data_IF_064887928666
#
_entry.id   IF_064887928666
#
_cell.length_a   1.000
_cell.length_b   1.000
_cell.length_c   1.000
_cell.angle_alpha   90.00
_cell.angle_beta   90.00
_cell.angle_gamma   90.00
#
_symmetry.space_group_name_H-M   'P 1'
#
loop_
_entity.id
_entity.type
_entity.pdbx_description
1 polymer ?
#
# COMPACT_ATOMS: atom_id res chain seq x y z
N UNK A 1 7.93 8.14 5.44
CA UNK A 1 8.61 6.86 6.02
C UNK A 1 9.46 6.50 5.37
N UNK A 2 10.23 5.51 5.88
CA UNK A 2 11.43 4.14 5.23
C UNK A 2 10.57 3.95 3.92
N UNK A 3 11.06 3.20 2.92
CA UNK A 3 10.77 2.55 1.97
C UNK A 3 11.55 1.08 1.50
N UNK A 4 10.79 -0.54 1.50
CA UNK A 4 11.83 -1.73 1.35
C UNK A 4 11.16 -1.45 0.03
N UNK A 5 11.80 -2.00 -1.20
CA UNK A 5 10.94 -2.87 -2.16
C UNK A 5 11.64 -4.25 -2.34
N UNK A 6 11.13 -4.21 -3.20
CA UNK A 6 11.58 -6.10 -4.33
C UNK A 6 10.52 -6.00 -5.09
N UNK A 7 11.38 -6.18 -6.49
CA UNK A 7 10.83 -6.29 -7.64
C UNK A 7 11.11 -7.49 -8.16
N UNK A 8 10.29 -8.48 -9.09
CA UNK A 8 9.43 -8.87 -9.65
C UNK A 8 9.38 -9.05 -11.04
N UNK A 9 9.92 -9.87 -11.80
CA UNK A 9 9.74 -9.75 -13.60
C UNK A 9 10.37 -8.75 -14.24
N UNK A 10 11.44 -8.14 -13.66
CA UNK A 10 12.47 -7.00 -14.43
C UNK A 10 11.69 -5.89 -14.26
N UNK A 11 10.67 -5.20 -12.89
CA UNK A 11 10.46 -4.17 -12.70
C UNK A 11 10.86 -2.92 -12.31
N UNK A 12 12.34 -2.88 -11.85
CA UNK A 12 13.61 -1.95 -11.85
C UNK A 12 13.49 -1.73 -13.47
N UNK A 13 13.96 -2.69 -14.21
CA UNK A 13 14.40 -2.74 -15.67
C UNK A 13 13.17 -1.54 -16.07
N UNK A 14 12.08 -2.00 -16.35
CA UNK A 14 11.22 -1.54 -16.84
C UNK A 14 10.94 -0.11 -16.05
N UNK A 15 10.99 0.29 -14.81
CA UNK A 15 10.71 1.66 -14.38
C UNK A 15 12.05 2.49 -14.96
N UNK A 16 13.21 2.00 -14.84
CA UNK A 16 14.41 2.46 -15.32
C UNK A 16 14.18 3.32 -16.52
N UNK A 17 13.62 2.29 -17.46
CA UNK A 17 13.34 2.74 -18.89
C UNK A 17 12.18 3.62 -19.32
N UNK A 18 11.13 3.55 -18.63
CA UNK A 18 10.02 4.11 -19.52
C UNK A 18 9.38 4.98 -18.04
N UNK A 19 9.34 4.87 -16.53
CA UNK A 19 8.71 5.30 -15.95
C UNK A 19 9.69 6.23 -14.15
N UNK A 20 10.49 6.62 -15.13
CA UNK A 20 11.27 7.51 -13.59
C UNK A 20 10.83 8.18 -12.96
N UNK A 21 9.89 9.13 -14.02
CA UNK A 21 8.84 10.14 -13.01
C UNK A 21 8.04 9.70 -12.53
N UNK A 22 7.91 9.13 -12.92
CA UNK A 22 6.32 8.49 -11.97
C UNK A 22 6.97 7.48 -10.68
N UNK A 23 7.53 6.84 -11.24
CA UNK A 23 8.72 6.28 -9.90
C UNK A 23 8.87 7.58 -8.91
N UNK A 24 9.95 8.45 -9.32
CA UNK A 24 10.05 9.72 -8.15
C UNK A 24 8.74 10.15 -7.80
N UNK A 25 7.30 10.46 -8.09
CA UNK A 25 6.49 11.32 -8.21
C UNK A 25 5.55 10.19 -6.43
N UNK A 26 5.56 8.81 -6.70
CA UNK A 26 5.31 8.20 -5.91
C UNK A 26 6.10 7.83 -5.08
N UNK A 27 7.43 7.47 -5.46
CA UNK A 27 8.65 7.56 -4.14
C UNK A 27 8.90 8.75 -3.16
N UNK A 28 8.69 10.00 -3.71
CA UNK A 28 8.06 11.10 -2.67
C UNK A 28 7.11 11.20 -2.05
N UNK A 29 5.77 10.72 -2.57
CA UNK A 29 4.79 11.01 -1.49
C UNK A 29 4.77 9.51 -0.26
N UNK A 30 5.42 8.60 -0.99
CA UNK A 30 5.77 7.55 0.13
C UNK A 30 6.68 8.03 1.70
N UNK A 31 7.90 8.35 0.68
CA UNK A 31 8.47 9.24 2.29
C UNK A 31 7.92 10.00 2.85
N UNK A 32 7.36 10.94 2.36
CA UNK A 32 6.76 12.43 2.84
C UNK A 32 5.62 11.78 3.86
N UNK A 33 5.02 10.79 3.76
CA UNK A 33 4.05 10.01 4.12
C UNK A 33 4.85 9.87 6.05
N UNK A 34 3.99 10.92 6.97
CA UNK A 34 4.22 10.29 8.44
C UNK A 34 3.39 8.52 8.73
N UNK A 35 3.72 8.36 9.93
CA UNK A 35 3.11 6.78 10.18
C UNK A 35 2.29 7.33 10.80
N UNK A 36 1.12 6.53 10.35
CA UNK A 36 -0.66 6.72 10.36
C UNK A 36 -1.02 5.93 11.68
N UNK A 37 -1.34 6.41 13.01
CA UNK A 37 -1.94 5.64 13.94
C UNK A 37 -3.58 5.78 14.38
N UNK A 38 -3.87 4.81 14.69
CA UNK A 38 -5.25 5.04 15.39
C UNK A 38 -5.51 4.03 16.60
N UNK A 39 -5.72 4.00 17.32
CA UNK A 39 -6.13 3.04 18.47
C UNK A 39 -7.26 1.95 17.72
N UNK A 40 -6.62 0.54 18.71
CA UNK A 40 -7.21 -1.01 18.10
C UNK A 40 -8.33 -1.25 18.84
N UNK A 41 -9.57 -1.58 18.51
CA UNK A 41 -10.65 -2.06 18.56
C UNK A 41 -10.87 -3.30 19.02
N UNK A 42 -9.56 -4.04 18.81
CA UNK A 42 -9.95 -5.85 19.17
C UNK A 42 -10.05 -5.82 20.26
N UNK A 43 -10.70 -7.30 20.15
CA UNK A 43 -10.54 -7.64 21.89
C UNK A 43 -9.64 -8.39 22.67
N UNK A 44 -9.13 -7.75 23.88
CA UNK A 44 -8.13 -7.99 24.50
C UNK A 44 -6.75 -6.90 23.99
N UNK A 45 -7.01 -6.02 23.08
CA UNK A 45 -5.43 -4.93 22.89
C UNK A 45 -6.51 -3.67 22.52
N UNK A 46 -7.83 -3.47 23.26
CA UNK A 46 -8.15 -2.28 22.71
C UNK A 46 -7.77 -1.07 23.10
N UNK A 47 -7.47 0.17 22.84
CA UNK A 47 -6.85 1.04 22.60
C UNK A 47 -5.35 1.29 22.32
N UNK A 48 -4.79 0.20 22.08
CA UNK A 48 -3.16 0.02 21.80
C UNK A 48 -3.22 0.57 20.25
N UNK A 49 -2.37 1.63 20.47
CA UNK A 49 -1.87 1.99 19.10
C UNK A 49 -1.41 0.78 18.02
N UNK A 50 -2.10 1.11 17.00
CA UNK A 50 -2.05 0.37 15.62
C UNK A 50 -1.84 1.38 14.58
N UNK A 51 -1.10 0.63 13.54
CA UNK A 51 -1.39 1.49 11.83
C UNK A 51 -2.74 1.59 11.60
N UNK A 52 -3.18 2.57 10.74
CA UNK A 52 -3.75 2.92 10.64
C UNK A 52 -3.83 2.82 8.89
N UNK A 53 -4.78 2.03 8.22
CA UNK A 53 -4.45 2.10 7.29
C UNK A 53 -5.57 2.89 6.34
N UNK A 54 -6.89 3.61 6.57
CA UNK A 54 -7.97 4.70 6.90
C UNK A 54 -6.81 6.08 6.05
N UNK A 55 -6.31 6.35 7.48
CA UNK A 55 -5.48 7.70 7.80
C UNK A 55 -4.50 7.83 6.48
N UNK A 56 -3.35 6.60 6.26
CA UNK A 56 -2.59 6.14 5.07
C UNK A 56 -3.01 6.34 3.97
N UNK A 57 -3.82 5.59 3.56
CA UNK A 57 -4.57 5.47 2.17
C UNK A 57 -5.16 7.13 1.81
N UNK A 58 -5.84 7.41 2.63
CA UNK A 58 -6.34 8.75 2.56
C UNK A 58 -4.82 9.76 2.47
N UNK A 59 -4.03 9.89 2.93
CA UNK A 59 -2.56 10.77 2.50
C UNK A 59 -2.05 10.44 0.82
N UNK A 60 -2.34 9.12 1.13
CA UNK A 60 -1.42 8.82 -0.37
C UNK A 60 -2.31 9.01 -1.55
N UNK A 61 -3.34 8.80 -1.30
CA UNK A 61 -4.66 9.68 -2.39
C UNK A 61 -4.37 10.77 -2.63
N UNK A 62 -4.65 11.88 -1.35
CA UNK A 62 -4.22 13.48 -1.62
C UNK A 62 -3.28 13.65 -2.49
N UNK A 63 -2.00 13.28 -1.64
CA UNK A 63 -0.96 13.25 -2.44
C UNK A 63 -0.73 12.85 -4.12
N UNK A 64 -0.75 11.72 -3.95
CA UNK A 64 -1.13 11.05 -5.34
C UNK A 64 -2.20 12.05 -6.67
N UNK A 65 -2.94 12.40 -6.13
CA UNK A 65 -4.10 12.98 -7.17
C UNK A 65 -3.29 14.54 -7.14
N UNK A 66 -2.33 15.16 -6.16
CA UNK A 66 -1.92 16.46 -6.74
C UNK A 66 -0.44 16.05 -7.86
N UNK A 67 -0.58 15.07 -7.70
CA UNK A 67 0.91 14.77 -8.59
C UNK A 67 -0.11 14.07 -10.31
N UNK A 68 -1.01 14.26 -10.24
CA UNK A 68 -2.08 14.02 -11.37
C UNK A 68 -2.37 12.42 -11.74
N UNK A 69 -2.22 11.89 -10.57
CA UNK A 69 -2.63 10.13 -10.51
C UNK A 69 -3.87 9.98 -10.41
N UNK A 70 -4.74 9.08 -11.53
CA UNK A 70 -6.06 8.96 -11.58
C UNK A 70 -7.03 7.77 -10.41
N UNK A 71 -7.71 8.19 -9.60
CA UNK A 71 -8.56 7.44 -8.59
C UNK A 71 -9.87 8.01 -8.23
N UNK A 72 -10.64 6.82 -8.06
CA UNK A 72 -10.50 5.27 -8.94
C UNK A 72 -10.56 5.27 -10.35
N UNK A 73 -9.55 4.23 -10.80
CA UNK A 73 -9.62 3.89 -11.73
C UNK A 73 -11.05 2.74 -12.10
N UNK A 74 -11.99 2.94 -12.63
CA UNK A 74 -13.39 1.81 -12.85
C UNK A 74 -12.76 0.66 -13.49
N UNK A 75 -12.90 -0.72 -13.20
CA UNK A 75 -12.77 -1.40 -14.17
C UNK A 75 -13.77 -1.62 -15.12
N UNK A 76 -13.91 -2.14 -16.00
CA UNK A 76 -15.01 -2.19 -17.28
C UNK A 76 -16.15 -3.54 -17.20
N UNK A 77 -17.34 -3.20 -17.83
CA UNK A 77 -18.44 -4.08 -17.05
C UNK A 77 -17.66 -5.32 -17.37
N UNK A 78 -17.27 -5.92 -19.11
CA UNK A 78 -16.97 -7.21 -18.88
C UNK A 78 -15.99 -7.86 -18.61
N UNK A 79 -15.80 -6.76 -17.01
CA UNK A 79 -14.39 -7.39 -16.02
C UNK A 79 -14.51 -7.44 -14.80
N UNK A 80 -15.79 -7.33 -14.89
CA UNK A 80 -16.82 -7.09 -13.20
C UNK A 80 -16.44 -8.20 -12.16
N UNK A 81 -16.76 -8.87 -12.67
CA UNK A 81 -16.02 -10.10 -11.90
C UNK A 81 -14.29 -9.93 -11.10
N UNK A 82 -13.31 -8.93 -11.43
CA UNK A 82 -12.52 -9.06 -11.35
C UNK A 82 -12.74 -7.66 -10.37
N UNK A 83 -13.32 -7.08 -9.47
CA UNK A 83 -13.99 -5.59 -8.94
C UNK A 83 -14.47 -4.62 -9.60
N UNK A 84 -14.75 -3.70 -8.62
CA UNK A 84 -15.16 -2.78 -9.18
C UNK A 84 -14.16 -1.86 -9.57
N UNK A 85 -13.13 -1.49 -9.22
CA UNK A 85 -12.21 -0.85 -9.42
C UNK A 85 -10.23 -0.98 -9.39
N UNK A 86 -9.95 -0.18 -9.39
CA UNK A 86 -8.38 -0.04 -9.26
C UNK A 86 -7.94 1.33 -8.25
N UNK A 87 -7.36 1.31 -7.56
CA UNK A 87 -7.14 2.33 -6.46
C UNK A 87 -6.56 3.77 -7.29
N UNK A 88 -5.12 3.32 -8.09
CA UNK A 88 -4.59 4.19 -8.76
C UNK A 88 -3.97 3.89 -9.90
N UNK A 89 -3.91 4.80 -10.85
CA UNK A 89 -3.23 4.39 -12.29
C UNK A 89 -2.38 5.77 -13.16
N UNK A 90 -1.92 5.65 -13.86
CA UNK A 90 -0.93 6.88 -14.44
C UNK A 90 -0.22 6.18 -15.30
N UNK A 91 -0.46 6.77 -16.98
CA UNK A 91 0.33 6.19 -18.35
C UNK A 91 0.89 4.74 -18.18
N UNK A 92 -0.10 3.63 -17.89
CA UNK A 92 -0.01 2.20 -17.72
C UNK A 92 1.01 1.82 -16.59
N UNK A 93 0.53 2.48 -15.36
CA UNK A 93 1.34 1.96 -14.27
C UNK A 93 -0.36 1.79 -13.46
N UNK A 94 0.00 0.69 -12.84
CA UNK A 94 -1.37 0.15 -11.79
C UNK A 94 -1.14 0.07 -10.56
N UNK A 95 -1.40 0.95 -9.46
CA UNK A 95 -1.28 1.24 -8.07
C UNK A 95 -2.17 0.44 -6.98
N UNK A 96 -1.95 -0.44 -6.07
CA UNK A 96 -2.55 -0.59 -5.36
C UNK A 96 -1.76 -0.81 -3.53
N UNK A 97 -2.30 -0.13 -3.04
CA UNK A 97 -2.77 0.23 -1.60
C UNK A 97 -3.18 -0.79 -0.80
N UNK A 98 -2.73 -1.83 -0.68
CA UNK A 98 -2.87 -3.12 -0.16
C UNK A 98 -2.96 -2.90 1.39
N UNK A 99 -3.48 -2.76 2.46
CA UNK A 99 -3.50 -3.18 3.93
C UNK A 99 -4.93 -3.63 4.45
N UNK A 100 -5.71 -4.56 3.53
CA UNK A 100 -6.86 -5.18 4.12
C UNK A 100 -5.94 -6.73 4.29
N UNK A 101 -7.10 -7.89 4.67
CA UNK A 101 -6.71 -8.95 4.53
C UNK A 101 -5.81 -9.91 3.31
N UNK A 102 -4.71 -10.73 3.99
CA UNK A 102 -3.73 -11.00 3.21
C UNK A 102 -3.86 -11.53 1.67
N UNK A 103 -5.42 -12.65 1.90
CA UNK A 103 -5.82 -12.70 0.49
C UNK A 103 -5.75 -11.85 -0.82
N UNK A 104 -5.80 -11.06 0.02
CA UNK A 104 -5.81 -9.98 -1.43
C UNK A 104 -4.74 -9.64 -1.91
N UNK A 105 -3.72 -9.77 -1.55
CA UNK A 105 -2.11 -10.01 -2.24
C UNK A 105 -2.25 -10.92 -3.45
N UNK A 106 -2.92 -11.92 -3.60
CA UNK A 106 -2.81 -12.74 -4.56
C UNK A 106 -3.89 -12.18 -5.41
N UNK A 107 -4.97 -12.23 -5.12
CA UNK A 107 -6.09 -11.73 -6.04
C UNK A 107 -5.83 -10.08 -6.61
N UNK A 108 -5.13 -9.37 -6.38
CA UNK A 108 -4.03 -8.19 -6.62
C UNK A 108 -3.07 -8.50 -8.09
N UNK A 109 -2.51 -9.54 -7.09
CA UNK A 109 -1.81 -10.30 -8.05
C UNK A 109 -2.19 -10.48 -9.51
N UNK A 110 -3.16 -11.86 -9.55
CA UNK A 110 -4.15 -12.37 -10.86
C UNK A 110 -4.54 -11.10 -11.42
N UNK A 111 -4.96 -10.39 -10.86
CA UNK A 111 -6.37 -9.74 -11.66
C UNK A 111 -5.12 -8.60 -12.67
N UNK A 112 -4.06 -8.33 -11.99
CA UNK A 112 -2.58 -7.30 -12.51
C UNK A 112 -2.46 -8.16 -13.52
N UNK A 113 -2.04 -9.10 -13.51
CA UNK A 113 -1.53 -10.16 -14.47
C UNK A 113 -2.41 -10.23 -15.86
N UNK A 114 -3.70 -10.12 -15.39
CA UNK A 114 -5.20 -10.50 -16.49
C UNK A 114 -5.20 -8.93 -16.93
N UNK A 115 -5.10 -8.03 -16.45
CA UNK A 115 -5.20 -6.35 -17.39
C UNK A 115 -3.73 -6.31 -18.03
N UNK A 116 -2.56 -6.76 -17.78
CA UNK A 116 -1.61 -6.71 -18.32
C UNK A 116 -1.64 -7.75 -19.87
N UNK A 117 -2.54 -8.84 -19.50
CA UNK A 117 -2.46 -9.79 -20.70
C UNK A 117 -3.34 -9.19 -21.71
N UNK A 118 -4.63 -8.47 -21.04
CA UNK A 118 -5.52 -7.81 -22.41
C UNK A 118 -4.75 -6.62 -22.13
N UNK A 119 -3.97 -6.07 -22.38
CA UNK A 119 -3.44 -4.48 -22.28
C UNK A 119 -4.43 -3.88 -22.10
N UNK A 120 -4.83 -3.70 -20.96
CA UNK A 120 -5.72 -3.01 -20.27
C UNK A 120 -5.10 -1.65 -20.10
N UNK A 121 -5.93 -0.42 -20.45
CA UNK A 121 -5.45 0.98 -20.91
C UNK A 121 -5.69 1.88 -19.70
N UNK A 122 -4.69 2.76 -18.92
CA UNK A 122 -4.50 3.37 -17.79
C UNK A 122 -3.86 4.18 -18.47
N UNK A 123 -4.96 5.81 -18.69
CA UNK A 123 -4.38 6.87 -19.03
C UNK A 123 -3.66 6.87 -20.84
N UNK A 124 -4.62 6.27 -21.44
CA UNK A 124 -4.70 6.35 -22.89
C UNK A 124 -3.10 5.30 -23.13
N UNK A 125 -2.71 4.40 -22.24
CA UNK A 125 -1.52 3.78 -22.24
C UNK A 125 -1.42 2.32 -22.09
N UNK A 126 -1.20 1.18 -22.49
CA UNK A 126 -1.69 -0.59 -22.19
C UNK A 126 -0.42 -0.74 -20.56
N UNK A 127 -1.26 -1.46 -19.81
CA UNK A 127 -0.77 -1.89 -18.55
C UNK A 127 0.66 -2.23 -18.87
N UNK A 128 2.15 -1.96 -18.12
CA UNK A 128 3.00 -2.34 -18.30
C UNK A 128 3.71 -2.57 -17.12
N UNK A 129 3.30 -2.06 -15.86
CA UNK A 129 3.74 -2.09 -14.43
C UNK A 129 2.68 -2.23 -13.20
N UNK A 130 2.86 -3.15 -12.44
CA UNK A 130 1.87 -3.09 -11.11
C UNK A 130 2.47 -2.41 -10.05
N UNK A 131 2.28 -1.72 -8.88
CA UNK A 131 2.70 -1.24 -8.03
C UNK A 131 1.97 -1.90 -6.66
N UNK A 132 2.55 -2.88 -5.72
CA UNK A 132 1.57 -3.15 -4.36
C UNK A 132 2.28 -2.37 -3.85
N UNK A 133 1.70 -1.59 -2.31
CA UNK A 133 1.99 -1.18 -1.57
C UNK A 133 1.37 -1.76 -0.21
N UNK A 134 2.57 -1.98 0.69
CA UNK A 134 2.09 -2.40 2.16
C UNK A 134 2.99 -2.10 3.27
N UNK A 135 2.31 -2.58 4.36
CA UNK A 135 2.86 -2.24 5.51
C UNK A 135 3.86 -2.94 5.59
N UNK A 136 4.97 -2.57 6.95
CA UNK A 136 6.03 -3.76 7.42
C UNK A 136 5.53 -4.46 8.62
N UNK A 137 5.38 -6.04 8.87
CA UNK A 137 5.23 -6.41 10.10
C UNK A 137 5.77 -5.64 11.43
N UNK A 138 6.67 -4.94 11.30
CA UNK A 138 6.77 -4.18 12.29
C UNK A 138 5.84 -2.92 13.03
N UNK A 139 4.52 -2.83 12.45
CA UNK A 139 3.41 -2.19 12.72
C UNK A 139 2.56 -3.37 13.37
N UNK A 140 2.30 -3.21 14.77
CA UNK A 140 1.32 -3.92 14.94
C UNK A 140 -0.21 -3.85 14.14
N UNK A 141 -1.24 -4.38 13.88
CA UNK A 141 -2.48 -4.32 12.79
C UNK A 141 -3.20 -4.82 13.39
N UNK A 142 -4.44 -5.04 12.61
CA UNK A 142 -5.75 -5.66 12.84
C UNK A 142 -4.90 -6.73 11.94
N UNK A 143 -5.79 -8.14 13.12
CA UNK A 143 -5.52 -9.48 12.55
C UNK A 143 -5.82 -9.97 10.96
N UNK A 144 -4.85 -10.69 10.63
CA UNK A 144 -4.77 -10.90 9.06
C UNK A 144 -4.52 -9.95 8.17
N UNK A 145 -3.95 -8.66 8.76
CA UNK A 145 -3.69 -7.69 7.70
C UNK A 145 -2.39 -7.64 7.00
N UNK A 146 -2.15 -8.00 5.77
CA UNK A 146 -1.13 -7.71 4.83
C UNK A 146 -0.36 -7.10 5.53
N UNK A 147 1.32 -7.31 4.94
CA UNK A 147 2.25 -7.14 5.32
C UNK A 147 3.48 -7.67 4.52
N UNK A 148 4.22 -6.43 4.06
CA UNK A 148 5.45 -6.67 3.54
C UNK A 148 5.90 -8.13 3.23
N UNK A 149 6.82 -8.33 4.54
CA UNK A 149 7.60 -9.53 4.33
C UNK A 149 6.45 -10.83 4.38
N UNK A 150 5.29 -10.55 4.63
CA UNK A 150 4.41 -12.20 4.17
C UNK A 150 4.17 -11.94 2.68
N UNK A 151 4.23 -10.34 2.22
CA UNK A 151 3.64 -10.51 0.54
C UNK A 151 5.11 -10.85 -0.41
N UNK A 152 6.21 -10.37 0.47
CA UNK A 152 7.38 -11.04 -0.46
C UNK A 152 7.70 -12.74 -0.18
N UNK A 153 7.42 -13.65 0.38
CA UNK A 153 7.44 -14.11 0.80
C UNK A 153 6.15 -15.31 -0.29
N UNK A 154 5.15 -15.03 -0.27
CA UNK A 154 4.33 -15.30 -1.32
C UNK A 154 4.22 -14.92 -2.87
N UNK A 155 4.39 -13.49 -3.06
CA UNK A 155 5.07 -13.41 -4.45
C UNK A 155 6.35 -14.27 -4.88
N UNK A 156 7.33 -13.82 -4.06
CA UNK A 156 8.37 -15.12 -3.97
C UNK A 156 8.30 -16.75 -5.31
N UNK A 157 7.07 -17.17 -3.89
CA UNK A 157 6.95 -18.66 -4.18
C UNK A 157 6.09 -18.93 -5.35
N UNK A 158 5.10 -18.09 -6.12
CA UNK A 158 4.35 -17.85 -7.39
C UNK A 158 5.14 -17.23 -7.97
N UNK A 159 6.19 -16.34 -7.87
CA UNK A 159 7.00 -16.13 -8.96
C UNK A 159 7.87 -17.43 -9.47
N UNK A 160 8.50 -18.05 -8.85
CA UNK A 160 9.59 -19.03 -8.77
C UNK A 160 9.08 -19.99 -9.73
N UNK A 161 7.43 -20.23 -9.89
CA UNK A 161 6.64 -20.98 -10.94
C UNK A 161 6.11 -20.33 -12.12
N UNK A 162 6.35 -19.00 -12.25
CA UNK A 162 6.20 -18.65 -13.41
C UNK A 162 4.58 -18.39 -13.41
N UNK A 163 4.12 -17.93 -12.26
CA UNK A 163 2.71 -18.01 -12.42
C UNK A 163 2.15 -16.59 -12.82
N UNK A 164 2.81 -15.06 -13.05
CA UNK A 164 2.43 -14.38 -13.33
C UNK A 164 4.00 -13.85 -14.43
N UNK A 165 3.10 -12.77 -15.17
CA UNK A 165 4.28 -12.12 -16.09
C UNK A 165 4.55 -10.79 -16.26
N UNK A 166 3.46 -10.48 -15.34
CA UNK A 166 3.59 -8.23 -15.15
C UNK A 166 4.67 -8.20 -14.54
N UNK A 167 5.90 -6.84 -14.66
CA UNK A 167 6.26 -6.39 -14.08
C UNK A 167 5.67 -5.88 -12.95
N UNK A 168 6.01 -6.71 -11.28
CA UNK A 168 5.27 -5.98 -9.94
C UNK A 168 6.32 -5.03 -9.21
N UNK A 169 6.54 -3.94 -9.00
CA UNK A 169 7.19 -3.53 -7.59
C UNK A 169 6.31 -3.41 -6.49
N UNK A 170 6.81 -4.53 -5.73
CA UNK A 170 6.51 -4.44 -3.69
C UNK A 170 7.23 -3.63 -3.16
N UNK A 171 6.12 -2.56 -2.79
CA UNK A 171 6.71 -1.71 -2.19
C UNK A 171 6.26 -1.80 -0.10
N UNK A 172 6.84 -2.08 0.94
CA UNK A 172 7.17 -2.15 1.98
C UNK A 172 7.03 -0.70 2.72
N UNK A 173 6.16 -0.33 3.71
CA UNK A 173 6.43 0.90 4.31
C UNK A 173 7.00 0.72 5.93
N UNK A 174 8.02 1.15 5.81
CA UNK A 174 8.83 0.98 7.40
C UNK A 174 9.14 2.22 8.37
N UNK A 175 9.87 2.50 9.43
CA UNK A 175 10.21 3.34 10.18
C UNK A 175 11.56 2.97 10.39
N UNK A 176 12.13 3.52 11.64
CA UNK A 176 13.42 3.27 12.44
C UNK A 176 12.70 2.37 13.29
N UNK A 177 13.40 1.33 13.98
CA UNK A 177 13.26 0.91 15.58
C UNK A 177 13.78 2.40 16.17
N UNK A 178 13.32 2.38 17.07
CA UNK A 178 13.93 3.12 18.37
C UNK A 178 12.82 4.02 19.22
N UNK A 179 13.16 5.19 19.51
CA UNK A 179 12.63 5.92 20.37
C UNK A 179 11.92 7.40 19.62
N UNK A 180 10.93 8.14 19.92
CA UNK A 180 10.68 9.57 19.55
C UNK A 180 10.59 9.49 18.17
N UNK A 181 9.80 8.64 17.30
CA UNK A 181 9.38 8.13 16.19
C UNK A 181 8.04 9.36 15.97
N UNK A 182 8.08 10.22 15.45
CA UNK A 182 6.78 11.26 14.44
C UNK A 182 5.97 10.38 13.87
N UNK A 183 4.54 10.32 14.56
CA UNK A 183 3.27 9.66 13.85
C UNK A 183 2.18 10.59 14.04
N UNK A 184 1.03 10.51 13.00
CA UNK A 184 -0.36 11.01 13.36
C UNK A 184 -1.26 10.27 14.13
N UNK A 185 -1.47 10.60 15.50
CA UNK A 185 -2.21 9.50 15.69
C UNK A 185 -4.19 10.21 15.68
N UNK A 186 -5.12 9.17 15.06
CA UNK A 186 -6.11 9.55 14.32
C UNK A 186 -7.45 9.18 14.83
N UNK A 187 -7.88 9.51 15.84
CA UNK A 187 -9.59 9.36 16.28
C UNK A 187 -11.08 9.47 15.04
N UNK A 188 -11.21 8.45 14.90
CA UNK A 188 -12.55 8.30 13.89
C UNK A 188 -13.90 8.73 15.24
N UNK A 189 -15.17 9.14 14.19
CA UNK A 189 -16.38 9.32 14.56
C UNK A 189 -17.08 8.05 14.89
N UNK A 190 -16.74 6.97 14.36
CA UNK A 190 -16.81 5.48 14.39
C UNK A 190 -16.05 4.46 14.09
N UNK A 191 -15.64 3.30 15.15
CA UNK A 191 -15.13 2.55 14.77
C UNK A 191 -14.62 1.88 13.25
N UNK A 192 -15.85 2.11 12.31
CA UNK A 192 -15.88 1.78 11.00
C UNK A 192 -15.55 3.06 10.23
N UNK A 193 -15.60 3.61 10.72
CA UNK A 193 -15.62 5.53 9.89
C UNK A 193 -14.65 6.19 9.10
N UNK A 194 -14.70 6.61 8.25
CA UNK A 194 -13.34 7.39 7.91
C UNK A 194 -13.62 8.79 8.42
N UNK A 195 -14.73 9.25 8.58
CA UNK A 195 -14.62 10.75 8.70
C UNK A 195 -13.87 10.62 10.36
N UNK A 196 -12.72 11.93 10.74
CA UNK A 196 -11.58 12.25 11.49
C UNK A 196 -12.81 12.86 12.50
N UNK A 197 -12.79 12.38 13.85
CA UNK A 197 -13.08 13.41 14.98
C UNK A 197 -11.96 14.23 15.71
N UNK A 198 -10.71 13.51 15.81
CA UNK A 198 -9.43 14.70 16.29
C UNK A 198 -8.39 13.50 15.46
N UNK A 199 -7.53 14.84 15.49
CA UNK A 199 -6.17 14.02 14.69
C UNK A 199 -4.99 15.39 15.48
N UNK A 200 -3.70 14.29 16.16
CA UNK A 200 -2.84 15.06 17.21
C UNK A 200 -1.51 13.91 16.44
N UNK A 201 -0.15 15.06 16.17
CA UNK A 201 1.09 14.29 16.11
C UNK A 201 1.61 14.06 17.95
N UNK A 202 1.58 12.79 17.18
CA UNK A 202 2.50 12.01 18.84
C UNK A 202 3.88 11.88 18.40
N UNK A 203 4.33 11.30 19.46
CA UNK A 203 6.00 10.79 19.24
C UNK A 203 5.34 9.25 20.01
N UNK A 204 6.22 8.20 19.41
CA UNK A 204 6.37 6.74 19.72
C UNK A 204 7.38 6.26 19.53
N UNK A 205 7.92 5.30 20.64
CA UNK A 205 8.81 4.26 20.41
C UNK A 205 8.03 2.75 19.87
N UNK A 206 9.30 2.46 19.26
CA UNK A 206 8.82 1.15 18.34
C UNK A 206 9.96 0.37 18.41
N UNK A 207 9.16 -0.70 19.01
CA UNK A 207 10.66 -2.11 19.39
C UNK A 207 9.31 -3.28 18.92
N UNK A 208 10.19 -4.49 18.80
CA UNK A 208 9.56 -5.99 18.79
C UNK A 208 8.31 -5.93 18.19
N UNK A 209 8.04 -5.00 17.02
CA UNK A 209 6.40 -5.17 16.51
C UNK A 209 5.56 -4.38 17.89
N UNK A 210 5.61 -3.49 18.43
CA UNK A 210 5.10 -3.01 19.41
C UNK A 210 5.59 -1.20 19.28
N UNK A 211 4.08 -0.89 19.51
CA UNK A 211 4.32 0.86 19.37
C UNK A 211 3.67 1.07 20.46
N UNK A 212 4.55 2.11 21.37
CA UNK A 212 3.98 2.75 22.48
C UNK A 212 4.66 4.11 22.52
N UNK A 213 3.56 5.38 23.12
CA UNK A 213 3.62 6.58 23.08
C UNK A 213 4.86 6.91 23.74
N UNK A 214 5.83 7.80 23.34
CA UNK A 214 6.55 8.41 24.13
C UNK A 214 6.51 9.33 25.68
N UNK A 215 7.12 8.82 26.39
CA UNK A 215 6.60 9.40 27.82
C UNK A 215 7.60 10.82 27.63
#
# INVERSE_FOLDING_TARGET
>A
MIIKIKDFNNAEEVISKNFVKEWNELKEVLKSSPLHLKSSEQRGKKGNLVFDPVGSNMFIKEELIKKNWISPIPIPSEYSCLGIDIDFGKVGILIEVQYSHYAFLLNNTLRSELFYKIKFEIDNKPLKLAVIITKSNMFPSANSSLYYEQAVEQLSAVANHSIFNIPIRLIGLFENNGNNIPALWTKYLSNTSRKIKEQKEISVNIFNNKIQKSI
#
